data_IF_102336031766
#
_entry.id   IF_102336031766
#
_cell.length_a   1.000
_cell.length_b   1.000
_cell.length_c   1.000
_cell.angle_alpha   90.00
_cell.angle_beta   90.00
_cell.angle_gamma   90.00
#
_symmetry.space_group_name_H-M   'P 1'
#
loop_
_entity.id
_entity.type
_entity.pdbx_description
1 polymer ?
#
# COMPACT_ATOMS: atom_id res chain seq x y z
N UNK A 1 29.54 -45.72 35.41
CA UNK A 1 28.45 -44.95 35.63
C UNK A 1 27.88 -44.26 34.28
N UNK A 2 27.31 -44.37 33.09
CA UNK A 2 26.45 -43.62 32.23
C UNK A 2 25.39 -42.46 33.05
N UNK A 3 26.13 -41.20 33.22
CA UNK A 3 25.21 -39.78 33.08
C UNK A 3 23.79 -39.74 32.26
N UNK A 4 22.78 -40.44 32.49
CA UNK A 4 21.75 -40.36 32.12
C UNK A 4 21.37 -39.02 32.22
N UNK A 5 21.33 -37.67 31.23
CA UNK A 5 21.01 -36.75 31.50
C UNK A 5 19.37 -36.32 31.74
N UNK A 6 18.71 -35.88 31.83
CA UNK A 6 16.95 -35.48 31.77
C UNK A 6 16.91 -35.55 30.14
N UNK A 7 16.23 -36.54 29.50
CA UNK A 7 15.43 -36.42 28.40
C UNK A 7 14.30 -36.29 28.45
N UNK A 8 13.72 -35.16 27.18
CA UNK A 8 12.70 -35.43 27.20
C UNK A 8 12.18 -35.49 26.29
N UNK A 9 11.05 -36.80 26.47
CA UNK A 9 10.40 -37.69 25.20
C UNK A 9 9.72 -36.56 24.14
N UNK A 10 9.86 -36.89 22.81
CA UNK A 10 9.36 -35.70 21.84
C UNK A 10 7.54 -36.26 21.73
N UNK A 11 7.01 -35.59 21.99
CA UNK A 11 5.83 -35.25 21.93
C UNK A 11 4.77 -34.56 20.57
N UNK A 12 4.21 -35.81 19.64
CA UNK A 12 3.85 -35.38 18.47
C UNK A 12 2.85 -34.15 17.98
N UNK A 13 2.04 -34.10 19.50
CA UNK A 13 1.31 -33.13 19.79
C UNK A 13 1.70 -31.77 20.14
N UNK A 14 2.77 -31.74 21.17
CA UNK A 14 3.35 -30.71 21.40
C UNK A 14 4.84 -29.72 20.51
N UNK A 15 4.97 -28.76 20.70
CA UNK A 15 5.67 -27.95 19.89
C UNK A 15 7.11 -27.85 21.29
N UNK A 16 7.85 -28.43 21.43
CA UNK A 16 8.38 -28.00 22.86
C UNK A 16 7.63 -27.73 23.73
N UNK A 17 8.57 -26.54 24.91
CA UNK A 17 8.40 -26.76 26.25
C UNK A 17 6.89 -25.59 26.30
N UNK A 18 5.91 -25.88 25.08
CA UNK A 18 4.35 -25.07 25.28
C UNK A 18 3.49 -25.93 26.49
N UNK A 19 2.61 -25.07 26.96
CA UNK A 19 1.61 -25.67 28.12
C UNK A 19 0.60 -26.18 26.85
N UNK A 20 0.40 -26.01 25.86
CA UNK A 20 -0.69 -26.48 25.06
C UNK A 20 -0.46 -27.18 23.91
N UNK A 21 -1.35 -28.11 23.51
CA UNK A 21 -0.86 -29.03 22.11
C UNK A 21 -1.11 -27.86 21.10
N UNK A 22 -0.35 -28.69 19.86
CA UNK A 22 -0.18 -27.76 18.49
C UNK A 22 -1.63 -27.55 18.05
N UNK A 23 -2.69 -28.36 18.11
CA UNK A 23 -4.03 -28.47 17.25
C UNK A 23 -4.67 -27.66 18.58
N UNK A 24 -4.68 -26.83 19.66
CA UNK A 24 -5.45 -26.05 20.83
C UNK A 24 -4.47 -24.89 19.98
N UNK A 25 -2.89 -24.49 19.63
CA UNK A 25 -2.60 -23.24 19.37
C UNK A 25 -3.31 -22.96 18.12
N UNK A 26 -3.04 -24.33 17.07
CA UNK A 26 -3.98 -24.07 15.67
C UNK A 26 -5.47 -23.35 16.20
N UNK A 27 -5.99 -23.44 16.81
CA UNK A 27 -7.43 -23.04 17.21
C UNK A 27 -7.61 -21.78 17.44
N UNK A 28 -5.97 -21.18 18.15
CA UNK A 28 -6.38 -19.85 18.90
C UNK A 28 -5.87 -19.38 17.96
N UNK A 29 -5.00 -19.48 16.73
CA UNK A 29 -4.31 -18.54 15.84
C UNK A 29 -5.71 -18.61 14.97
N UNK A 30 -6.11 -19.66 14.60
CA UNK A 30 -7.15 -19.44 13.43
C UNK A 30 -8.74 -18.24 14.10
N UNK A 31 -8.92 -18.13 15.13
CA UNK A 31 -9.88 -17.37 16.19
C UNK A 31 -9.03 -15.67 15.74
N UNK A 32 -7.94 -16.07 16.11
CA UNK A 32 -7.36 -14.78 16.35
C UNK A 32 -7.07 -14.28 14.71
N UNK A 33 -7.52 -14.79 13.53
CA UNK A 33 -7.63 -13.93 12.10
C UNK A 33 -9.16 -13.06 12.49
N UNK A 34 -9.78 -13.63 13.26
CA UNK A 34 -11.52 -12.77 13.37
C UNK A 34 -11.36 -11.65 14.31
N UNK A 35 -10.86 -12.04 15.68
CA UNK A 35 -11.12 -11.75 17.05
C UNK A 35 -9.77 -11.11 17.21
N UNK A 36 -9.24 -10.08 18.05
CA UNK A 36 -8.07 -9.18 18.53
C UNK A 36 -7.49 -10.55 19.76
N UNK A 37 -6.23 -10.54 19.70
CA UNK A 37 -5.82 -11.27 20.62
C UNK A 37 -6.36 -11.97 21.97
N UNK A 38 -6.79 -10.45 22.56
CA UNK A 38 -7.37 -9.95 23.70
C UNK A 38 -8.42 -10.59 24.16
N UNK A 39 -9.67 -10.59 22.78
CA UNK A 39 -11.02 -11.21 22.69
C UNK A 39 -10.90 -12.88 22.54
N UNK A 40 -10.21 -13.02 21.80
CA UNK A 40 -9.57 -14.21 21.50
C UNK A 40 -9.12 -14.90 23.17
N UNK A 41 -8.72 -14.66 23.50
CA UNK A 41 -7.78 -14.82 25.12
C UNK A 41 -9.37 -14.64 26.11
N UNK A 42 -10.11 -14.20 25.96
CA UNK A 42 -11.42 -13.71 27.14
C UNK A 42 -12.58 -14.95 26.52
N UNK A 43 -12.68 -14.70 25.16
CA UNK A 43 -13.52 -16.11 24.82
C UNK A 43 -13.46 -16.96 24.97
N UNK A 44 -11.90 -17.79 25.25
CA UNK A 44 -11.87 -19.10 25.26
C UNK A 44 -10.84 -19.19 26.41
N UNK A 45 -11.23 -18.42 28.04
CA UNK A 45 -10.53 -19.15 28.79
C UNK A 45 -9.24 -18.62 29.10
N UNK A 46 -7.99 -18.08 27.83
CA UNK A 46 -6.98 -18.17 28.32
C UNK A 46 -5.98 -16.80 28.49
N UNK A 47 -4.96 -16.48 28.21
CA UNK A 47 -4.16 -15.41 28.30
C UNK A 47 -3.83 -14.72 27.16
N UNK A 48 -3.96 -13.19 26.72
CA UNK A 48 -3.99 -13.13 25.26
C UNK A 48 -2.13 -13.17 25.10
N UNK A 49 -1.11 -13.59 26.07
CA UNK A 49 0.31 -14.04 25.56
C UNK A 49 -0.16 -15.28 25.30
N UNK A 50 -0.93 -16.25 25.72
CA UNK A 50 -0.82 -17.85 24.97
C UNK A 50 -1.14 -17.42 23.62
N UNK A 51 -2.83 -17.19 23.14
CA UNK A 51 -2.89 -16.45 21.90
C UNK A 51 -1.68 -16.00 21.42
N UNK A 52 -0.70 -14.56 21.48
CA UNK A 52 0.18 -14.52 20.81
C UNK A 52 1.47 -15.62 20.37
N UNK A 53 1.75 -16.18 21.17
CA UNK A 53 2.65 -17.02 21.22
C UNK A 53 2.02 -17.91 20.69
N UNK A 54 0.96 -18.85 20.11
CA UNK A 54 0.29 -19.61 19.28
C UNK A 54 0.25 -18.82 17.59
N UNK A 55 -0.08 -17.62 17.93
CA UNK A 55 -0.09 -16.87 16.53
C UNK A 55 1.46 -16.85 16.14
N UNK A 56 2.22 -16.48 16.63
CA UNK A 56 3.64 -15.95 16.70
C UNK A 56 4.27 -18.05 15.76
N UNK A 57 4.34 -18.89 16.62
CA UNK A 57 4.43 -20.20 16.48
C UNK A 57 4.27 -20.60 15.02
N UNK A 58 2.50 -20.11 14.52
CA UNK A 58 2.04 -20.38 13.85
C UNK A 58 3.02 -19.70 12.18
N UNK A 59 3.32 -18.60 12.49
CA UNK A 59 3.63 -17.68 11.33
C UNK A 59 5.09 -18.01 11.30
N UNK A 60 6.18 -18.32 12.39
CA UNK A 60 7.03 -18.51 12.03
C UNK A 60 7.47 -20.14 11.28
N UNK A 61 6.50 -21.18 11.94
CA UNK A 61 6.47 -22.36 10.76
C UNK A 61 6.05 -21.81 9.34
N UNK A 62 4.96 -21.46 9.28
CA UNK A 62 4.49 -21.09 8.03
C UNK A 62 5.58 -19.95 7.50
N UNK A 63 5.77 -19.56 7.47
CA UNK A 63 7.35 -18.11 6.63
C UNK A 63 8.23 -19.92 6.65
N UNK A 64 8.53 -20.92 7.35
CA UNK A 64 10.15 -21.83 6.97
C UNK A 64 9.38 -22.85 6.19
N UNK A 65 7.98 -23.21 5.87
CA UNK A 65 7.34 -23.86 5.25
C UNK A 65 6.75 -23.09 3.99
N UNK A 66 6.82 -21.75 3.48
CA UNK A 66 5.92 -21.45 2.01
C UNK A 66 7.07 -21.63 1.55
N UNK A 67 5.69 -21.64 0.26
CA UNK A 67 6.44 -22.03 -0.88
C UNK A 67 6.39 -20.55 -1.76
N UNK A 68 7.07 -20.18 -2.67
CA UNK A 68 7.21 -18.75 -3.30
C UNK A 68 7.09 -18.77 -5.03
N UNK A 69 6.95 -20.15 -5.37
CA UNK A 69 6.42 -20.29 -6.60
C UNK A 69 5.77 -19.45 -7.54
N UNK A 70 5.91 -19.24 -8.26
CA UNK A 70 5.26 -18.70 -9.44
C UNK A 70 4.51 -16.97 -8.86
N UNK A 71 5.19 -16.44 -8.13
CA UNK A 71 5.36 -15.03 -7.89
C UNK A 71 6.08 -14.42 -9.31
N UNK A 72 4.91 -13.84 -10.13
CA UNK A 72 5.23 -12.93 -11.44
C UNK A 72 5.17 -11.33 -11.30
N UNK A 73 4.37 -11.18 -10.03
CA UNK A 73 4.41 -9.68 -10.27
C UNK A 73 4.54 -9.34 -8.07
N UNK A 74 5.37 -8.06 -7.91
CA UNK A 74 5.24 -7.76 -6.29
C UNK A 74 4.78 -6.44 -6.95
N UNK A 75 3.83 -5.99 -5.80
CA UNK A 75 4.12 -4.33 -5.37
C UNK A 75 4.83 -3.95 -4.05
N UNK A 76 5.76 -2.65 -3.94
CA UNK A 76 6.25 -2.36 -3.15
C UNK A 76 6.32 -1.08 -2.69
N UNK A 77 5.58 -1.04 -1.28
CA UNK A 77 4.93 0.27 -0.64
C UNK A 77 5.77 0.16 0.98
N UNK A 78 5.23 1.57 1.06
CA UNK A 78 5.30 2.22 2.66
C UNK A 78 3.98 1.86 3.64
N UNK A 79 4.17 1.60 4.79
CA UNK A 79 3.16 1.44 5.57
C UNK A 79 3.46 2.58 6.68
N UNK A 80 2.83 3.88 7.62
CA UNK A 80 3.19 4.07 8.31
C UNK A 80 2.67 3.72 9.52
N UNK A 81 3.52 3.25 10.82
CA UNK A 81 2.61 2.22 11.61
C UNK A 81 2.81 3.17 13.47
N UNK A 82 2.67 4.53 13.41
CA UNK A 82 2.91 5.24 14.64
C UNK A 82 4.04 6.37 14.70
N UNK A 83 3.80 7.63 15.30
CA UNK A 83 4.67 8.81 15.52
C UNK A 83 5.38 8.28 16.11
N UNK A 84 6.92 8.28 16.32
CA UNK A 84 7.68 8.20 17.57
C UNK A 84 8.26 7.06 17.89
N UNK A 85 7.57 5.97 16.48
CA UNK A 85 8.43 4.82 16.30
C UNK A 85 9.65 4.58 15.80
N UNK A 86 10.58 3.64 16.13
CA UNK A 86 11.74 3.75 15.27
C UNK A 86 11.54 3.61 14.19
N UNK A 87 12.66 4.24 13.28
CA UNK A 87 13.03 4.93 11.69
C UNK A 87 11.87 5.51 11.14
N UNK A 88 11.19 6.40 12.17
CA UNK A 88 10.12 7.45 11.96
C UNK A 88 8.75 6.95 12.05
N UNK A 89 8.44 5.69 12.32
CA UNK A 89 7.30 4.83 12.42
C UNK A 89 6.86 4.28 10.92
N UNK A 90 8.10 4.33 9.72
CA UNK A 90 7.89 3.60 8.53
C UNK A 90 8.15 1.73 8.42
N UNK A 91 7.38 1.53 7.82
CA UNK A 91 7.80 -0.05 7.41
C UNK A 91 7.65 0.10 5.62
N UNK A 92 8.30 -0.46 5.37
CA UNK A 92 8.62 -1.17 3.98
C UNK A 92 8.01 -2.20 3.53
N UNK A 93 6.81 -2.80 2.54
CA UNK A 93 6.41 -3.83 2.67
C UNK A 93 6.56 -4.22 1.17
N UNK A 94 6.66 -5.58 0.66
CA UNK A 94 6.44 -6.22 -0.48
C UNK A 94 5.58 -6.80 -0.36
N UNK A 95 4.35 -7.19 -1.32
CA UNK A 95 3.40 -7.76 -1.82
C UNK A 95 3.30 -8.75 -3.22
N UNK A 96 3.20 -9.54 -3.41
CA UNK A 96 2.33 -10.42 -4.56
C UNK A 96 0.83 -9.56 -4.84
N UNK A 97 0.98 -9.32 -6.06
CA UNK A 97 -0.01 -8.77 -6.69
C UNK A 97 -0.48 -9.27 -7.83
N UNK A 98 -0.37 -10.56 -7.63
CA UNK A 98 -1.11 -11.33 -9.08
C UNK A 98 -2.37 -11.53 -8.53
N UNK A 99 -2.91 -11.47 -10.15
CA UNK A 99 -4.55 -11.64 -10.40
C UNK A 99 -4.97 -12.55 -9.24
N UNK A 100 -4.39 -13.75 -9.23
CA UNK A 100 -4.56 -15.11 -8.39
C UNK A 100 -4.50 -15.33 -7.15
N UNK A 101 -3.34 -14.54 -6.99
CA UNK A 101 -2.71 -14.83 -5.41
C UNK A 101 -2.30 -13.39 -5.28
N UNK A 102 -2.96 -12.46 -4.04
CA UNK A 102 -2.29 -11.53 -3.03
C UNK A 102 -2.21 -11.82 -1.55
N UNK A 103 -0.55 -11.80 -1.81
CA UNK A 103 -0.35 -11.74 0.19
C UNK A 103 0.84 -10.39 0.05
N UNK A 104 1.03 -10.90 1.61
CA UNK A 104 2.24 -10.05 2.06
C UNK A 104 2.83 -11.26 1.88
N UNK A 105 4.26 -10.58 0.63
CA UNK A 105 5.91 -11.55 1.05
C UNK A 105 6.79 -11.10 2.25
N UNK A 106 6.78 -9.73 2.38
CA UNK A 106 8.02 -9.45 3.22
C UNK A 106 7.63 -7.70 3.97
N UNK A 107 7.59 -7.74 4.97
CA UNK A 107 7.47 -6.45 5.68
C UNK A 107 8.81 -6.20 6.63
N UNK A 108 9.94 -4.98 6.19
CA UNK A 108 10.65 -4.95 7.13
C UNK A 108 10.51 -3.15 7.65
N UNK A 109 11.70 -2.96 8.57
CA UNK A 109 11.80 -1.89 9.43
C UNK A 109 12.20 -0.82 8.53
N UNK A 110 11.48 0.93 8.49
CA UNK A 110 12.69 1.91 8.18
C UNK A 110 11.45 2.00 6.44
N UNK A 111 11.67 3.20 6.17
CA UNK A 111 11.81 3.25 4.23
C UNK A 111 12.62 3.90 4.38
N UNK A 112 13.65 2.82 3.41
CA UNK A 112 15.32 2.94 3.22
C UNK A 112 14.98 1.75 2.23
N UNK A 113 16.73 2.59 1.11
CA UNK A 113 16.95 1.28 0.42
C UNK A 113 17.57 0.40 0.40
N UNK A 114 18.31 -0.15 2.23
CA UNK A 114 18.51 -0.91 2.83
C UNK A 114 17.64 -2.05 3.16
N UNK A 115 16.35 -1.11 3.67
CA UNK A 115 15.23 -2.16 3.80
C UNK A 115 14.38 -2.64 2.56
N UNK A 116 14.70 -2.43 1.77
CA UNK A 116 13.87 -2.71 0.82
C UNK A 116 14.73 -4.02 -0.10
N UNK A 117 16.23 -3.32 -0.12
CA UNK A 117 17.31 -4.89 -0.53
C UNK A 117 17.05 -6.09 0.50
N UNK A 118 16.95 -5.84 1.69
CA UNK A 118 16.70 -6.77 2.47
C UNK A 118 15.83 -7.83 2.35
N UNK A 119 14.07 -7.05 1.89
CA UNK A 119 12.96 -7.27 1.64
C UNK A 119 13.36 -8.77 0.27
N UNK A 120 13.94 -7.79 -1.15
CA UNK A 120 13.76 -8.38 -2.01
C UNK A 120 15.45 -9.88 -1.82
N UNK A 121 16.11 -9.76 -1.74
CA UNK A 121 16.90 -10.94 -1.18
C UNK A 121 16.16 -11.69 -0.05
N UNK A 122 15.78 -11.27 0.61
CA UNK A 122 14.89 -12.33 1.64
C UNK A 122 13.55 -13.35 0.48
N UNK A 123 13.25 -12.74 -0.75
CA UNK A 123 12.39 -13.32 -1.29
C UNK A 123 13.16 -14.15 -2.35
N UNK A 124 14.67 -14.65 -2.47
CA UNK A 124 15.03 -15.64 -2.82
C UNK A 124 15.64 -15.36 -4.47
N UNK A 125 16.66 -15.65 -4.98
CA UNK A 125 17.08 -15.51 -6.48
C UNK A 125 15.86 -15.95 -7.53
N UNK A 126 15.89 -17.28 -7.40
CA UNK A 126 14.77 -17.53 -7.93
C UNK A 126 13.13 -16.62 -8.35
N UNK A 127 13.00 -16.32 -7.37
CA UNK A 127 11.40 -15.39 -7.22
C UNK A 127 11.82 -14.22 -8.36
N UNK A 128 13.31 -13.56 -8.02
CA UNK A 128 14.00 -12.55 -8.76
C UNK A 128 13.84 -12.66 -9.67
N UNK A 129 14.51 -13.47 -10.41
CA UNK A 129 14.35 -13.69 -11.69
C UNK A 129 13.14 -14.16 -12.37
N UNK A 130 11.98 -14.72 -11.73
CA UNK A 130 10.88 -14.76 -12.06
C UNK A 130 10.07 -14.17 -12.39
N UNK A 131 10.24 -12.42 -11.84
CA UNK A 131 9.43 -11.21 -11.52
C UNK A 131 9.16 -11.33 -13.00
N UNK A 132 8.26 -11.04 -13.75
CA UNK A 132 7.75 -9.85 -14.89
C UNK A 132 7.22 -8.47 -14.56
N UNK A 133 6.69 -8.30 -13.56
CA UNK A 133 6.02 -7.06 -13.29
C UNK A 133 6.41 -6.68 -11.59
N UNK A 134 7.10 -5.10 -11.47
CA UNK A 134 6.91 -4.53 -10.23
C UNK A 134 6.49 -2.97 -10.06
N UNK A 135 5.00 -3.26 -9.23
CA UNK A 135 4.54 -1.64 -8.84
C UNK A 135 5.19 -0.69 -7.66
N UNK A 136 5.36 0.00 -7.98
CA UNK A 136 5.72 1.18 -6.75
C UNK A 136 5.28 2.61 -7.17
N UNK A 137 5.76 3.29 -5.97
CA UNK A 137 5.40 4.75 -6.09
C UNK A 137 6.87 5.51 -6.78
N UNK A 138 6.64 6.51 -7.09
CA UNK A 138 8.03 7.38 -7.35
C UNK A 138 8.96 7.75 -6.54
N UNK A 139 9.43 7.11 -5.66
CA UNK A 139 10.16 7.69 -4.13
C UNK A 139 11.55 6.92 -4.98
N UNK A 140 12.63 7.76 -5.07
CA UNK A 140 13.89 7.98 -6.02
C UNK A 140 14.91 6.47 -5.49
N UNK A 141 14.31 6.70 -4.16
CA UNK A 141 15.23 5.62 -3.58
C UNK A 141 15.14 4.36 -4.09
N UNK A 142 13.47 3.99 -4.00
CA UNK A 142 12.99 2.87 -4.57
C UNK A 142 13.44 2.53 -6.15
N UNK A 143 12.99 3.21 -6.43
CA UNK A 143 13.36 3.20 -7.93
C UNK A 143 15.11 3.07 -8.33
N UNK A 144 16.08 3.38 -7.64
CA UNK A 144 16.85 2.80 -8.13
C UNK A 144 17.70 1.67 -7.23
N UNK A 145 16.89 0.96 -6.60
CA UNK A 145 17.01 -0.07 -6.02
C UNK A 145 16.39 -1.32 -6.76
N UNK A 146 15.05 -0.85 -7.24
CA UNK A 146 14.07 -1.70 -8.24
C UNK A 146 14.90 -1.59 -9.63
N UNK A 147 15.57 -0.54 -10.64
CA UNK A 147 16.27 -0.52 -11.19
C UNK A 147 17.66 -1.42 -11.52
N UNK A 148 18.20 -1.75 -10.40
CA UNK A 148 19.27 -2.31 -10.35
C UNK A 148 19.50 -3.77 -10.06
N UNK A 149 17.97 -4.20 -9.23
CA UNK A 149 18.10 -5.63 -8.97
C UNK A 149 16.80 -6.67 -9.48
N UNK A 150 15.76 -5.67 -9.85
CA UNK A 150 14.51 -5.96 -10.81
C UNK A 150 14.54 -5.52 -12.13
N UNK A 151 15.63 -5.32 -12.95
CA UNK A 151 15.69 -4.38 -13.81
C UNK A 151 15.08 -4.87 -15.15
N UNK A 152 15.20 -6.49 -15.23
CA UNK A 152 14.74 -7.38 -16.11
C UNK A 152 12.73 -7.16 -16.00
N UNK A 153 12.56 -6.65 -15.12
CA UNK A 153 11.00 -7.20 -14.64
C UNK A 153 10.24 -5.68 -15.10
N UNK A 154 9.53 -5.44 -15.78
CA UNK A 154 8.60 -4.27 -16.66
C UNK A 154 8.34 -3.47 -14.82
N UNK A 155 8.90 -2.26 -14.52
CA UNK A 155 8.50 -1.37 -13.45
C UNK A 155 7.48 -0.63 -13.85
N UNK A 156 6.17 -0.41 -13.38
CA UNK A 156 4.81 0.45 -13.61
C UNK A 156 4.95 0.91 -12.20
N UNK A 157 4.20 2.51 -12.11
CA UNK A 157 4.11 3.44 -11.25
C UNK A 157 2.79 3.59 -10.75
N UNK A 158 2.41 3.20 -9.68
CA UNK A 158 0.95 2.89 -9.02
C UNK A 158 0.59 4.27 -9.52
N UNK A 159 -0.67 4.55 -9.92
CA UNK A 159 -1.68 5.44 -10.45
C UNK A 159 -1.84 6.09 -9.23
N UNK A 160 -2.49 5.57 -7.82
CA UNK A 160 -2.67 6.45 -6.84
C UNK A 160 -2.01 7.05 -6.42
N UNK A 161 -0.79 6.85 -6.12
CA UNK A 161 0.24 8.29 -6.24
C UNK A 161 -0.06 9.14 -6.71
N UNK A 162 0.36 9.09 -8.40
CA UNK A 162 0.18 10.02 -9.07
C UNK A 162 -0.95 10.89 -9.34
N UNK A 163 -2.07 9.94 -8.96
CA UNK A 163 -3.90 11.17 -8.72
C UNK A 163 -3.19 12.02 -7.49
N UNK A 164 -2.54 11.06 -6.35
CA UNK A 164 -2.39 11.90 -5.25
C UNK A 164 -1.51 13.20 -5.36
N UNK A 165 -0.93 12.64 -6.49
CA UNK A 165 0.26 14.04 -6.48
C UNK A 165 -0.84 15.13 -7.19
N UNK A 166 -1.21 14.55 -8.13
CA UNK A 166 -2.51 15.71 -8.85
C UNK A 166 -3.37 16.48 -7.66
N UNK A 167 -4.54 15.59 -6.84
CA UNK A 167 -4.84 16.57 -5.76
C UNK A 167 -4.30 16.88 -4.79
N UNK A 168 -2.84 16.65 -4.42
CA UNK A 168 -2.23 17.61 -3.85
C UNK A 168 -1.94 19.04 -4.26
N UNK A 169 -1.67 18.82 -5.66
CA UNK A 169 -1.45 20.08 -6.51
C UNK A 169 -2.88 21.29 -6.50
N UNK A 170 -3.64 20.68 -6.94
CA UNK A 170 -5.19 21.31 -6.46
C UNK A 170 -5.34 22.62 -5.38
N UNK A 171 -4.83 21.32 -4.03
CA UNK A 171 -5.51 21.73 -3.32
C UNK A 171 -4.07 22.93 -2.31
N UNK A 172 -3.09 23.05 -2.86
CA UNK A 172 -2.46 23.46 -2.78
C UNK A 172 -2.73 25.04 -3.83
N UNK A 173 -3.39 24.93 -4.72
CA UNK A 173 -3.47 25.93 -5.51
C UNK A 173 -4.81 26.70 -4.54
N UNK A 174 -5.63 25.72 -4.35
CA UNK A 174 -6.92 26.27 -3.59
C UNK A 174 -6.74 27.21 -2.05
N UNK A 175 -5.62 26.35 -1.49
CA UNK A 175 -4.90 27.11 -0.59
C UNK A 175 -4.10 28.04 -0.10
N UNK A 176 -3.56 28.19 -1.62
CA UNK A 176 -3.00 29.64 -2.11
C UNK A 176 -3.94 30.58 -2.24
N UNK A 177 -4.97 30.54 -3.28
CA UNK A 177 -6.13 31.58 -3.77
C UNK A 177 -7.07 31.87 -2.69
N UNK A 178 -7.48 30.76 -1.30
CA UNK A 178 -8.17 30.87 -0.06
C UNK A 178 -7.13 32.09 0.87
N UNK A 179 -6.49 32.03 0.82
CA UNK A 179 -5.25 32.92 1.66
C UNK A 179 -5.30 34.48 0.77
N UNK A 180 -4.95 34.31 -0.59
CA UNK A 180 -5.07 35.82 -1.41
C UNK A 180 -6.61 36.13 -1.77
N UNK A 181 -7.44 35.68 -1.18
CA UNK A 181 -8.76 36.27 -1.23
C UNK A 181 -9.49 36.06 0.15
N UNK A 182 -8.57 36.07 1.33
CA UNK A 182 -9.08 36.42 2.45
C UNK A 182 -9.66 37.85 2.67
N UNK A 183 -11.29 37.57 3.28
CA UNK A 183 -12.03 38.80 3.68
C UNK A 183 -13.08 38.82 2.84
N UNK A 184 -12.93 37.90 1.63
CA UNK A 184 -13.91 37.54 0.28
C UNK A 184 -15.08 36.73 0.65
N UNK A 185 -16.41 36.64 0.31
CA UNK A 185 -17.46 35.35 0.25
C UNK A 185 -16.57 34.61 0.08
N UNK A 186 -15.77 34.54 -1.85
CA UNK A 186 -15.60 33.63 -2.39
C UNK A 186 -14.06 32.86 -1.97
N UNK A 187 -13.58 33.42 -0.69
CA UNK A 187 -12.26 32.36 0.28
C UNK A 187 -13.15 31.48 1.18
N UNK A 188 -14.65 32.01 1.67
CA UNK A 188 -15.05 30.92 2.45
C UNK A 188 -16.14 29.77 1.26
N UNK A 189 -16.25 30.23 0.71
CA UNK A 189 -16.51 29.07 -0.78
C UNK A 189 -15.32 27.92 -0.91
N UNK A 190 -14.25 28.29 -1.46
CA UNK A 190 -12.98 27.34 -1.70
C UNK A 190 -12.82 27.08 -0.56
N UNK A 191 -13.11 27.24 0.77
CA UNK A 191 -12.17 26.74 2.00
C UNK A 191 -13.36 25.33 2.22
N UNK A 192 -14.49 25.14 2.25
CA UNK A 192 -15.80 24.34 1.83
C UNK A 192 -15.36 23.62 0.75
N UNK A 193 -14.93 23.92 -0.15
CA UNK A 193 -15.13 22.96 -1.91
C UNK A 193 -13.78 21.75 -1.37
N UNK A 194 -13.34 21.99 -0.85
CA UNK A 194 -11.95 20.81 -0.43
C UNK A 194 -12.30 19.47 -1.19
N UNK A 195 -13.30 18.41 -0.51
CA UNK A 195 -13.59 17.23 -0.45
C UNK A 195 -14.29 17.57 -2.05
N UNK A 196 -15.24 18.18 -2.46
CA UNK A 196 -15.41 18.13 -4.18
C UNK A 196 -14.87 18.74 -5.20
N UNK A 197 -13.42 19.25 -5.10
CA UNK A 197 -12.30 19.13 -5.97
C UNK A 197 -11.36 18.29 -5.83
N UNK A 198 -11.52 17.61 -4.78
CA UNK A 198 -11.00 16.22 -4.60
C UNK A 198 -10.90 15.36 -5.67
N UNK A 199 -12.36 15.22 -5.57
CA UNK A 199 -13.20 13.95 -5.77
C UNK A 199 -13.13 13.86 -7.45
N UNK A 200 -13.51 12.94 -8.29
CA UNK A 200 -13.79 12.50 -9.80
C UNK A 200 -14.83 13.50 -9.82
N UNK A 201 -14.92 14.77 -10.65
CA UNK A 201 -15.71 15.21 -11.01
C UNK A 201 -17.57 14.09 -11.64
N UNK A 202 -17.18 13.41 -12.38
CA UNK A 202 -18.40 12.57 -12.56
C UNK A 202 -18.72 12.10 -11.13
N UNK A 203 -18.13 11.94 -10.01
CA UNK A 203 -18.80 11.05 -9.02
C UNK A 203 -19.05 12.17 -7.62
N UNK A 204 -19.15 13.88 -8.02
CA UNK A 204 -19.81 14.94 -7.36
C UNK A 204 -21.13 14.95 -8.05
N UNK A 205 -21.95 15.03 -7.10
CA UNK A 205 -23.65 14.95 -7.36
C UNK A 205 -24.46 16.02 -6.88
N UNK A 206 -25.76 16.79 -6.88
CA UNK A 206 -26.46 17.51 -6.43
C UNK A 206 -25.69 18.70 -6.83
N UNK A 207 -26.56 19.40 -5.66
CA UNK A 207 -25.93 20.69 -5.29
C UNK A 207 -24.56 21.00 -4.87
N UNK A 208 -23.33 20.05 -4.61
CA UNK A 208 -21.71 19.87 -4.95
C UNK A 208 -21.83 20.32 -6.52
N UNK A 209 -22.24 19.24 -7.09
CA UNK A 209 -21.82 19.30 -8.54
C UNK A 209 -22.07 20.96 -8.95
N UNK A 210 -23.70 21.55 -8.89
CA UNK A 210 -23.85 23.22 -9.00
C UNK A 210 -22.56 23.95 -8.67
N UNK A 211 -22.02 23.61 -7.09
CA UNK A 211 -21.70 24.57 -6.77
C UNK A 211 -19.84 24.74 -7.36
N UNK A 212 -19.66 23.04 -7.98
CA UNK A 212 -18.45 22.82 -8.60
C UNK A 212 -18.56 23.62 -9.68
N UNK A 213 -19.28 23.54 -10.28
CA UNK A 213 -19.81 24.17 -11.90
C UNK A 213 -19.60 26.02 -11.75
N UNK A 214 -19.80 26.10 -10.90
CA UNK A 214 -20.11 27.87 -11.09
C UNK A 214 -18.68 28.09 -10.32
N UNK A 215 -18.01 27.48 -9.39
CA UNK A 215 -16.38 28.11 -9.38
C UNK A 215 -15.85 27.87 -11.18
N UNK A 216 -15.98 26.35 -11.68
CA UNK A 216 -14.80 25.91 -13.02
C UNK A 216 -15.82 27.18 -13.94
N UNK A 217 -17.07 27.91 -14.01
CA UNK A 217 -17.78 28.60 -14.76
C UNK A 217 -17.04 30.41 -15.05
N UNK A 218 -16.85 30.27 -13.32
CA UNK A 218 -16.40 31.89 -13.25
C UNK A 218 -15.05 32.30 -13.13
N UNK A 219 -14.17 30.67 -13.54
CA UNK A 219 -13.17 30.97 -13.61
C UNK A 219 -13.02 31.48 -15.16
N UNK A 220 -13.57 31.61 -15.80
CA UNK A 220 -13.87 31.92 -17.50
C UNK A 220 -13.74 33.54 -17.08
N UNK A 221 -14.55 34.07 -16.04
CA UNK A 221 -14.78 35.80 -15.98
C UNK A 221 -13.87 35.83 -15.01
N UNK A 222 -13.57 35.37 -14.19
CA UNK A 222 -12.49 35.65 -12.48
C UNK A 222 -11.10 35.16 -12.64
N UNK A 223 -10.40 34.63 -13.62
CA UNK A 223 -9.34 33.55 -13.42
C UNK A 223 -9.25 33.19 -12.32
N UNK A 224 -9.66 32.16 -11.80
CA UNK A 224 -9.57 31.65 -10.82
C UNK A 224 -8.46 30.66 -11.02
N UNK A 225 -7.39 30.41 -9.90
CA UNK A 225 -6.51 29.85 -10.01
C UNK A 225 -6.93 28.11 -10.00
N UNK A 226 -7.61 28.10 -8.96
CA UNK A 226 -8.55 27.01 -8.30
C UNK A 226 -9.19 26.19 -9.31
N UNK A 227 -10.02 26.68 -10.51
CA UNK A 227 -10.60 26.37 -11.42
C UNK A 227 -10.01 25.64 -12.12
N UNK A 228 -9.01 26.71 -13.06
CA UNK A 228 -7.95 25.85 -13.81
C UNK A 228 -6.64 24.94 -13.46
N UNK A 229 -6.35 24.68 -12.28
CA UNK A 229 -5.99 23.58 -11.09
C UNK A 229 -6.89 22.41 -11.59
N UNK A 230 -8.37 22.34 -11.23
CA UNK A 230 -9.25 21.26 -11.37
C UNK A 230 -9.68 20.99 -12.18
N UNK A 231 -9.43 21.77 -13.78
CA UNK A 231 -9.57 21.35 -15.33
C UNK A 231 -8.49 20.64 -15.74
N UNK A 232 -7.25 21.00 -15.42
CA UNK A 232 -6.59 19.90 -15.35
C UNK A 232 -6.16 18.83 -14.91
N UNK A 233 -6.74 18.72 -13.58
CA UNK A 233 -6.84 17.21 -12.59
C UNK A 233 -7.39 16.71 -14.01
N UNK A 234 -8.88 16.88 -14.13
CA UNK A 234 -9.85 16.46 -14.77
C UNK A 234 -9.23 16.16 -15.88
N UNK A 235 -8.65 16.54 -16.83
CA UNK A 235 -8.07 16.42 -18.29
C UNK A 235 -7.10 15.01 -17.97
N UNK A 236 -6.36 15.23 -16.86
CA UNK A 236 -5.81 14.18 -16.25
C UNK A 236 -6.13 12.99 -16.25
N UNK A 237 -7.25 12.85 -16.03
CA UNK A 237 -7.63 11.58 -15.76
C UNK A 237 -8.27 10.74 -16.87
N UNK A 238 -8.11 11.36 -17.94
CA UNK A 238 -8.45 10.43 -18.99
C UNK A 238 -7.25 10.25 -19.92
N UNK A 239 -6.01 9.72 -19.20
CA UNK A 239 -4.75 9.48 -18.98
C UNK A 239 -4.51 7.87 -19.20
N UNK A 240 -5.74 7.91 -18.34
CA UNK A 240 -5.48 6.11 -17.73
C UNK A 240 -6.75 5.17 -18.78
N UNK A 241 -7.46 5.75 -19.55
CA UNK A 241 -8.23 5.52 -20.60
C UNK A 241 -8.10 5.19 -22.08
N UNK A 242 -6.62 5.34 -22.19
CA UNK A 242 -5.97 5.20 -23.89
C UNK A 242 -5.72 3.58 -24.03
N UNK A 243 -5.86 2.84 -25.02
CA UNK A 243 -5.08 1.75 -25.06
C UNK A 243 -3.77 1.72 -25.49
N UNK A 244 -3.53 2.84 -26.46
CA UNK A 244 -2.41 2.90 -26.99
C UNK A 244 -0.91 3.10 -26.39
N UNK A 245 0.04 3.05 -26.37
CA UNK A 245 1.15 3.18 -25.83
C UNK A 245 1.81 5.20 -26.30
N UNK A 246 1.18 5.11 -27.95
CA UNK A 246 1.69 6.25 -28.53
C UNK A 246 0.77 7.11 -28.09
N UNK A 247 -0.87 7.21 -28.04
CA UNK A 247 -1.78 7.80 -28.31
C UNK A 247 -1.51 9.03 -26.51
N UNK A 248 -1.44 7.95 -25.36
CA UNK A 248 -1.01 7.79 -24.28
C UNK A 248 0.31 9.10 -23.82
N UNK A 249 1.22 8.41 -24.47
CA UNK A 249 2.50 9.53 -24.25
C UNK A 249 2.30 10.64 -25.21
N UNK A 250 1.66 11.01 -26.54
CA UNK A 250 1.29 12.29 -26.77
C UNK A 250 0.24 12.82 -26.12
N UNK A 251 -0.92 12.31 -25.35
CA UNK A 251 -1.43 12.59 -24.49
C UNK A 251 -0.74 13.53 -23.11
N UNK A 252 0.33 13.15 -22.70
CA UNK A 252 1.25 13.06 -21.84
C UNK A 252 2.10 14.36 -22.41
N UNK A 253 2.16 14.47 -23.66
CA UNK A 253 3.14 15.34 -23.79
C UNK A 253 2.46 16.66 -23.91
N UNK A 254 1.09 16.46 -24.15
CA UNK A 254 0.13 18.11 -24.71
C UNK A 254 -0.33 18.44 -23.21
N UNK A 255 -0.71 17.42 -21.91
CA UNK A 255 -1.14 17.74 -21.19
C UNK A 255 0.04 18.54 -19.85
N UNK A 256 1.09 18.08 -19.98
CA UNK A 256 2.15 18.56 -19.25
C UNK A 256 2.73 19.85 -19.54
N UNK A 257 2.65 20.17 -20.91
CA UNK A 257 2.70 21.18 -21.95
C UNK A 257 1.91 22.50 -21.47
N UNK A 258 0.77 22.00 -21.38
CA UNK A 258 -0.52 23.07 -20.94
C UNK A 258 -0.28 23.11 -19.37
N UNK A 259 -0.16 22.38 -18.26
CA UNK A 259 -0.01 22.62 -17.02
C UNK A 259 1.31 23.09 -16.69
N UNK A 260 2.70 23.40 -17.87
CA UNK A 260 3.79 24.14 -17.35
C UNK A 260 3.36 25.30 -17.75
N UNK A 261 2.75 25.45 -18.64
CA UNK A 261 2.33 27.14 -19.17
C UNK A 261 1.20 27.73 -18.34
N UNK A 262 0.62 26.68 -17.53
CA UNK A 262 -0.59 27.24 -16.39
C UNK A 262 -0.46 28.68 -15.84
N UNK A 263 0.94 28.79 -15.12
CA UNK A 263 1.11 29.62 -14.23
C UNK A 263 0.91 29.06 -13.11
N UNK A 264 0.45 28.02 -13.00
CA UNK A 264 0.32 27.42 -11.35
C UNK A 264 1.82 26.33 -11.33
N UNK A 265 2.33 27.15 -10.14
CA UNK A 265 3.45 26.78 -9.72
C UNK A 265 3.21 25.22 -9.09
N UNK A 266 2.33 24.66 -8.09
CA UNK A 266 1.88 23.51 -7.64
C UNK A 266 2.05 22.04 -9.00
N UNK A 267 0.85 22.87 -10.09
CA UNK A 267 0.56 21.98 -11.67
C UNK A 267 1.80 22.08 -12.30
N UNK A 268 2.89 22.68 -12.09
CA UNK A 268 3.88 22.72 -13.11
C UNK A 268 4.94 21.83 -12.33
N UNK A 269 5.05 21.80 -11.20
CA UNK A 269 5.99 20.53 -10.49
C UNK A 269 5.34 19.41 -10.59
N UNK A 270 4.14 19.00 -10.80
CA UNK A 270 3.44 17.77 -11.18
C UNK A 270 3.84 17.35 -12.32
N UNK A 271 3.93 18.27 -13.14
CA UNK A 271 4.06 18.25 -14.77
C UNK A 271 5.99 18.02 -14.88
N UNK A 272 6.53 18.13 -14.46
CA UNK A 272 8.52 18.15 -14.27
C UNK A 272 8.54 17.04 -13.62
N UNK A 273 7.26 16.48 -13.24
CA UNK A 273 7.86 15.41 -12.02
C UNK A 273 6.96 14.36 -13.15
N UNK A 274 6.08 14.39 -13.56
CA UNK A 274 5.51 13.51 -14.80
C UNK A 274 6.58 13.47 -15.91
N UNK A 275 6.63 14.58 -16.55
CA UNK A 275 7.69 14.44 -17.47
C UNK A 275 9.29 13.26 -16.92
N UNK A 276 9.70 13.57 -16.09
CA UNK A 276 10.68 13.12 -15.60
C UNK A 276 10.57 11.58 -15.54
N UNK A 277 9.89 10.84 -15.16
CA UNK A 277 9.03 9.75 -14.89
C UNK A 277 8.22 9.13 -16.08
N UNK A 278 7.95 9.91 -17.61
CA UNK A 278 7.46 9.26 -18.54
C UNK A 278 7.93 8.09 -19.27
N UNK A 279 8.98 7.44 -19.26
CA UNK A 279 8.73 5.60 -19.79
C UNK A 279 8.32 4.96 -18.98
N UNK A 280 8.46 5.04 -17.71
CA UNK A 280 7.69 4.25 -16.01
C UNK A 280 6.31 4.56 -16.30
N UNK A 281 5.37 5.91 -16.30
CA UNK A 281 3.73 6.12 -16.47
C UNK A 281 3.53 5.36 -17.63
N UNK A 282 4.15 5.04 -18.73
CA UNK A 282 3.80 4.47 -20.46
C UNK A 282 4.12 2.96 -20.28
N UNK A 283 4.82 2.56 -19.03
CA UNK A 283 4.78 1.03 -18.64
C UNK A 283 3.30 0.51 -18.09
N UNK A 284 2.45 1.05 -17.95
CA UNK A 284 0.98 0.69 -17.68
C UNK A 284 0.73 0.32 -19.13
N UNK A 285 0.54 1.20 -19.77
CA UNK A 285 -0.07 0.48 -21.18
C UNK A 285 0.64 -0.68 -21.83
N UNK A 286 2.04 -0.75 -21.54
CA UNK A 286 2.75 -1.51 -22.06
C UNK A 286 2.40 -3.14 -20.96
N UNK A 287 2.30 -3.05 -19.66
CA UNK A 287 1.16 -4.31 -18.98
C UNK A 287 0.17 -4.24 -19.24
N UNK A 288 -0.86 -3.69 -20.65
CA UNK A 288 -2.10 -4.43 -20.89
C UNK A 288 -3.22 -4.65 -20.11
N UNK A 289 -3.17 -4.08 -18.73
CA UNK A 289 -4.07 -4.36 -17.61
C UNK A 289 -3.56 -5.71 -16.85
N UNK A 290 -2.70 -6.69 -17.02
CA UNK A 290 -2.49 -7.27 -16.44
C UNK A 290 -2.01 -6.90 -14.49
N UNK A 291 -1.55 -6.25 -14.29
CA UNK A 291 -1.79 -5.71 -13.29
C UNK A 291 -2.97 -4.54 -12.75
N UNK A 292 -3.50 -5.30 -11.60
CA UNK A 292 -4.38 -4.29 -10.90
C UNK A 292 -3.86 -3.44 -9.74
N UNK A 293 -3.51 -1.89 -10.69
CA UNK A 293 -3.27 -0.67 -9.77
C UNK A 293 -3.93 -0.58 -8.39
N UNK A 294 -4.97 -1.64 -7.97
CA UNK A 294 -5.46 -1.47 -6.59
C UNK A 294 -5.39 -2.48 -5.92
N UNK A 295 -4.44 -3.46 -5.76
CA UNK A 295 -4.30 -4.57 -5.68
C UNK A 295 -3.49 -3.86 -4.39
N UNK A 296 -2.14 -3.39 -4.38
CA UNK A 296 -1.57 -2.38 -3.33
C UNK A 296 -2.35 -1.76 -2.31
N UNK A 297 -2.78 -0.76 -2.76
CA UNK A 297 -4.01 0.40 -1.90
C UNK A 297 -5.15 -1.17 -1.19
N UNK A 298 -5.71 -2.18 -1.57
CA UNK A 298 -6.27 -3.17 -1.21
C UNK A 298 -5.61 -3.71 0.19
N UNK A 299 -4.52 -4.23 0.18
CA UNK A 299 -3.47 -4.84 1.20
C UNK A 299 -2.97 -3.88 1.97
N UNK A 300 -2.94 -2.40 1.63
CA UNK A 300 -2.94 -1.59 2.46
C UNK A 300 -3.95 -1.25 3.74
N UNK A 301 -5.07 -1.26 2.53
CA UNK A 301 -6.52 -1.30 3.61
C UNK A 301 -6.55 -2.22 4.78
N UNK A 302 -6.51 -3.38 4.11
CA UNK A 302 -6.29 -4.80 5.18
C UNK A 302 -5.61 -4.62 6.18
N UNK A 303 -4.00 -3.82 6.09
CA UNK A 303 -3.22 -3.55 7.06
C UNK A 303 -3.63 -2.83 8.45
N UNK A 304 -4.39 -1.99 7.99
CA UNK A 304 -4.93 -0.73 8.22
C UNK A 304 -6.56 -0.91 8.86
N UNK A 305 -7.20 -2.00 9.00
CA UNK A 305 -8.08 -3.28 9.20
C UNK A 305 -7.23 -3.74 10.42
N UNK A 306 -6.49 -4.42 10.33
CA UNK A 306 -5.56 -5.17 11.32
C UNK A 306 -5.11 -4.58 12.20
N UNK A 307 -4.49 -2.80 11.67
CA UNK A 307 -4.22 -2.35 13.14
C UNK A 307 -5.43 -1.90 14.29
N UNK A 308 -6.11 -1.31 13.40
CA UNK A 308 -7.68 -0.62 13.49
C UNK A 308 -8.00 -1.63 14.92
N UNK A 309 -8.18 -3.17 14.78
CA UNK A 309 -8.87 -3.94 15.40
C UNK A 309 -7.97 -4.07 16.07
N UNK A 310 -6.51 -4.22 16.40
CA UNK A 310 -5.44 -4.28 17.17
C UNK A 310 -5.45 -3.24 18.46
N UNK A 311 -6.14 -2.15 18.02
CA UNK A 311 -5.72 -0.78 18.82
C UNK A 311 -4.47 -0.21 18.30
N UNK A 312 -3.50 -0.73 17.31
CA UNK A 312 -2.14 -0.69 17.06
C UNK A 312 -1.24 -1.81 17.96
N UNK A 313 -0.10 -1.36 17.65
CA UNK A 313 0.73 -2.46 18.21
C UNK A 313 2.31 -1.95 18.80
N UNK A 314 2.63 -2.16 20.03
CA UNK A 314 3.37 -1.66 20.50
C UNK A 314 5.37 -1.91 20.23
N UNK A 315 5.19 -3.17 19.70
CA UNK A 315 6.30 -3.42 18.90
C UNK A 315 6.29 -4.00 17.53
N UNK A 316 7.61 -4.07 17.23
CA UNK A 316 7.71 -4.57 15.36
C UNK A 316 7.30 -5.51 15.43
N UNK A 317 7.91 -6.54 16.11
CA UNK A 317 7.58 -7.83 16.24
C UNK A 317 5.90 -8.31 16.52
N UNK A 318 5.27 -7.53 17.45
CA UNK A 318 3.74 -7.62 17.05
C UNK A 318 2.73 -7.36 15.76
N UNK A 319 3.63 -6.24 15.30
CA UNK A 319 2.81 -6.40 14.13
C UNK A 319 3.30 -6.67 12.92
N UNK A 320 4.59 -7.04 12.70
CA UNK A 320 5.24 -8.12 11.98
C UNK A 320 4.02 -9.45 11.87
N UNK A 321 4.16 -10.33 13.13
CA UNK A 321 3.48 -11.46 13.15
C UNK A 321 1.76 -11.29 12.72
N UNK A 322 1.12 -10.18 13.36
CA UNK A 322 -0.22 -9.96 13.20
C UNK A 322 -0.25 -10.08 11.87
N UNK A 323 0.60 -9.02 10.89
CA UNK A 323 0.43 -8.54 9.37
C UNK A 323 0.19 -10.25 9.09
N UNK A 324 1.64 -11.04 8.92
CA UNK A 324 1.89 -12.05 8.23
C UNK A 324 0.64 -13.12 8.49
N UNK A 325 0.37 -13.46 9.93
CA UNK A 325 -1.13 -14.42 9.93
C UNK A 325 -2.19 -13.86 9.53
N UNK A 326 -2.57 -12.22 9.10
CA UNK A 326 -3.68 -12.29 8.48
C UNK A 326 -3.69 -11.58 6.48
N UNK A 327 -2.06 -11.39 6.30
CA UNK A 327 -2.27 -11.38 4.90
C UNK A 327 -1.19 -12.30 3.98
N UNK A 328 -0.44 -12.92 4.75
CA UNK A 328 0.63 -13.60 4.41
C UNK A 328 0.56 -14.96 3.63
N UNK A 329 -0.82 -15.66 3.78
CA UNK A 329 -1.76 -16.55 3.26
C UNK A 329 -0.44 -17.71 3.48
N UNK A 330 0.07 -17.92 4.66
CA UNK A 330 1.10 -18.71 4.80
C UNK A 330 0.39 -20.49 4.99
N UNK A 331 1.13 -21.20 4.77
CA UNK A 331 0.90 -22.70 4.85
C UNK A 331 0.45 -23.19 6.62
N UNK A 332 -0.34 -24.05 7.24
CA UNK A 332 -0.59 -24.39 8.27
C UNK A 332 -0.47 -25.97 8.31
N UNK A 333 0.00 -26.05 9.78
CA UNK A 333 1.00 -27.73 9.97
C UNK A 333 -0.24 -28.30 10.13
N UNK A 334 -0.75 -29.81 9.29
CA UNK A 334 -1.01 -30.81 9.84
C UNK A 334 -1.42 -31.21 11.30
N UNK A 335 -2.61 -30.82 11.52
CA UNK A 335 -2.65 -31.60 12.76
C UNK A 335 -2.91 -33.00 13.07
N UNK A 336 -2.63 -33.98 14.12
CA UNK A 336 -3.06 -35.68 14.33
C UNK A 336 -4.27 -35.23 14.42
N UNK A 337 -5.22 -34.00 15.37
CA UNK A 337 -6.62 -33.82 16.00
C UNK A 337 -7.30 -32.74 15.23
N UNK A 338 -7.93 -32.68 14.26
CA UNK A 338 -9.19 -31.53 13.65
C UNK A 338 -10.39 -31.80 14.15
N UNK A 339 -10.29 -30.18 15.66
CA UNK A 339 -11.17 -29.50 15.79
C UNK A 339 -12.28 -29.14 15.15
N UNK A 340 -13.53 -30.03 14.63
CA UNK A 340 -14.28 -30.19 13.68
C UNK A 340 -15.37 -28.46 14.23
#
# INVERSE_FOLDING_TARGET
MRVHGVVVEHLPWNAGKQRITTAAMGFLARWARRLSWRETARVFGTSWETVYRSVEWFVEWGLAHRQLTGVESIGVDEIHWGKGKPGGGFLTVIYQIDRHCRRLLWIGPRRTQASLRSGLQALGPEVIKGLRFVCSDMWKPYLNVISRQVGHALHVLDRFHIAGHVNQAVDQVRRAETGRLQGQPRAQRLKHMRWQLLRRGTRVRGQARIRLHQIVRSNIRSKLATGRAWILKEAFQHFWTYHSTRHAAAFLQSWTSRALRSRLAPMQKVARMLRRHEALLLNWFRAKGELSSGAVEGLNNKIRVVTRRSYGFRTYRAMEVALYHNLGHLPEPEFTHRFS
#
